data_IF_438453780091
#
_entry.id   IF_438453780091
#
_cell.length_a   1.000
_cell.length_b   1.000
_cell.length_c   1.000
_cell.angle_alpha   90.00
_cell.angle_beta   90.00
_cell.angle_gamma   90.00
#
_symmetry.space_group_name_H-M   'P 1'
#
loop_
_entity.id
_entity.type
_entity.pdbx_description
1 polymer ?
#
# COMPACT_ATOMS: atom_id res chain seq x y z
N UNK A 1 21.43 -8.87 -4.72
CA UNK A 1 20.79 -8.08 -4.28
C UNK A 1 19.96 -8.14 -2.93
N UNK A 2 20.20 -7.66 -2.07
CA UNK A 2 19.07 -7.72 -0.75
C UNK A 2 17.59 -7.20 -1.34
N UNK A 3 16.80 -7.94 -0.85
CA UNK A 3 15.18 -7.30 -0.63
C UNK A 3 14.70 -6.85 0.25
N UNK A 4 14.20 -5.45 0.53
CA UNK A 4 13.18 -4.82 1.45
C UNK A 4 12.26 -4.72 1.55
N UNK A 5 11.19 -5.14 2.56
CA UNK A 5 9.99 -5.40 2.66
C UNK A 5 9.37 -4.29 3.73
N UNK A 6 8.24 -3.87 3.12
CA UNK A 6 7.79 -2.62 3.66
C UNK A 6 5.95 -2.79 3.86
N UNK A 7 5.59 -2.48 4.99
CA UNK A 7 4.35 -2.87 5.40
C UNK A 7 3.71 -0.60 5.20
N UNK A 8 2.56 -0.47 4.62
CA UNK A 8 2.13 0.86 4.54
C UNK A 8 0.99 1.09 4.80
N UNK A 9 0.06 1.51 5.50
CA UNK A 9 -0.82 2.04 5.68
C UNK A 9 -1.19 3.93 5.14
N UNK A 10 -2.22 3.75 3.92
CA UNK A 10 -2.16 5.43 3.58
C UNK A 10 -4.20 5.20 3.61
N UNK A 11 -4.00 6.73 3.52
CA UNK A 11 -5.78 7.29 3.83
C UNK A 11 -5.75 8.20 2.17
N UNK A 12 -7.24 8.21 2.09
CA UNK A 12 -7.75 9.34 1.25
C UNK A 12 -8.45 9.84 0.69
N UNK A 13 -9.26 10.91 0.25
CA UNK A 13 -10.39 11.33 0.26
C UNK A 13 -10.89 10.37 -1.12
N UNK A 14 -12.06 10.15 -1.03
CA UNK A 14 -12.62 9.23 -2.41
C UNK A 14 -13.54 10.31 -3.07
N UNK A 15 -13.25 10.30 -4.36
CA UNK A 15 -13.48 11.42 -5.25
C UNK A 15 -15.03 10.46 -6.10
N UNK A 16 -15.46 9.54 -6.05
CA UNK A 16 -16.98 8.92 -6.30
C UNK A 16 -17.80 9.12 -5.25
N UNK A 17 -17.63 9.58 -3.73
CA UNK A 17 -18.28 9.79 -2.93
C UNK A 17 -17.80 10.93 -1.75
N UNK A 18 -19.09 11.97 -2.50
CA UNK A 18 -18.73 13.36 -1.36
C UNK A 18 -18.09 13.12 0.14
N UNK A 19 -17.14 13.45 0.51
CA UNK A 19 -16.47 13.71 1.03
C UNK A 19 -16.09 12.54 2.33
N UNK A 20 -15.77 11.06 1.69
CA UNK A 20 -15.70 9.69 2.41
C UNK A 20 -14.24 9.86 2.69
N UNK A 21 -13.62 9.58 3.40
CA UNK A 21 -12.64 8.95 3.92
C UNK A 21 -12.24 7.58 3.46
N UNK A 22 -11.06 6.87 2.90
CA UNK A 22 -10.63 5.74 2.58
C UNK A 22 -9.29 5.60 3.33
N UNK A 23 -9.19 4.74 3.93
CA UNK A 23 -8.23 3.77 4.59
C UNK A 23 -7.46 2.57 4.18
N UNK A 24 -6.86 2.29 3.26
CA UNK A 24 -5.84 1.22 2.79
C UNK A 24 -4.92 0.86 3.56
N UNK A 25 -4.25 -0.71 3.40
CA UNK A 25 -3.33 -1.58 4.26
C UNK A 25 -2.91 -1.97 2.63
N UNK A 26 -1.48 -2.13 2.61
CA UNK A 26 -0.44 -3.01 1.32
C UNK A 26 0.86 -3.17 1.89
N UNK A 27 1.32 -4.25 1.40
CA UNK A 27 2.72 -4.82 1.54
C UNK A 27 3.46 -4.46 -0.37
N UNK A 28 5.06 -3.89 0.31
CA UNK A 28 5.67 -3.56 -1.24
C UNK A 28 7.02 -4.42 -0.99
N UNK A 29 7.11 -5.01 -1.65
CA UNK A 29 8.91 -5.50 -1.82
C UNK A 29 9.73 -5.00 -3.08
N UNK A 30 10.79 -4.88 -2.30
CA UNK A 30 11.75 -3.86 -3.45
C UNK A 30 12.93 -4.53 -3.44
N UNK A 31 13.72 -4.28 -4.28
CA UNK A 31 15.50 -4.91 -4.32
C UNK A 31 15.87 -3.31 -3.84
N UNK A 32 16.44 -3.95 -3.06
CA UNK A 32 18.08 -2.58 -2.86
C UNK A 32 19.14 -2.65 -4.05
N UNK A 33 18.62 -1.61 -4.41
CA UNK A 33 19.04 -0.70 -5.52
C UNK A 33 17.59 -0.39 -6.52
N UNK A 34 16.70 -0.08 -6.46
CA UNK A 34 15.44 0.39 -6.61
C UNK A 34 15.27 2.18 -6.76
N UNK A 35 15.63 2.87 -7.67
CA UNK A 35 15.30 4.17 -7.86
C UNK A 35 14.73 5.06 -7.21
N UNK A 36 13.38 4.07 -6.78
CA UNK A 36 12.17 4.52 -6.54
C UNK A 36 12.36 4.42 -4.53
N UNK A 37 12.43 5.36 -3.45
CA UNK A 37 11.73 5.30 -2.49
C UNK A 37 10.83 4.89 -1.93
N UNK A 38 10.46 4.11 -0.74
CA UNK A 38 9.59 3.36 -0.23
C UNK A 38 8.01 3.69 -0.25
N UNK A 39 8.30 5.05 -0.41
CA UNK A 39 6.70 6.19 -0.53
C UNK A 39 6.32 6.52 -1.94
N UNK A 40 7.52 6.16 -3.05
CA UNK A 40 7.07 6.38 -4.23
C UNK A 40 6.36 5.19 -5.08
N UNK A 41 7.16 3.96 -4.22
CA UNK A 41 6.84 2.75 -4.83
C UNK A 41 4.53 2.76 -4.19
N UNK A 42 4.74 3.29 -3.29
CA UNK A 42 3.59 3.38 -2.49
C UNK A 42 2.38 4.35 -3.09
N UNK A 43 2.79 5.41 -3.31
CA UNK A 43 2.25 6.10 -4.25
C UNK A 43 1.37 5.46 -5.59
N UNK A 44 2.52 4.94 -6.42
CA UNK A 44 2.56 4.08 -7.13
C UNK A 44 1.40 2.86 -7.52
N UNK A 45 1.33 2.19 -5.96
CA UNK A 45 0.69 1.12 -5.84
C UNK A 45 -0.96 1.76 -5.57
N UNK A 46 -0.99 3.20 -5.38
CA UNK A 46 -2.85 3.45 -4.65
C UNK A 46 -3.38 4.29 -5.98
N UNK A 47 -2.06 5.01 -7.06
CA UNK A 47 -2.45 5.47 -7.81
C UNK A 47 -2.98 4.23 -9.20
N UNK A 48 -2.08 3.71 -9.39
CA UNK A 48 -2.77 2.31 -10.16
C UNK A 48 -4.15 1.07 -9.50
N UNK A 49 -4.03 0.77 -8.28
CA UNK A 49 -4.96 0.26 -7.73
C UNK A 49 -6.19 0.90 -7.22
N UNK A 50 -6.16 2.45 -7.24
CA UNK A 50 -7.12 2.92 -6.40
C UNK A 50 -7.93 4.19 -7.41
N UNK A 51 -6.92 4.15 -9.09
CA UNK A 51 -7.25 5.21 -9.86
C UNK A 51 -8.46 5.83 -9.94
N UNK A 52 -9.66 4.92 -9.73
CA UNK A 52 -11.13 5.21 -10.32
C UNK A 52 -11.76 5.83 -8.85
N UNK A 53 -11.18 5.85 -7.72
CA UNK A 53 -11.97 6.32 -6.44
C UNK A 53 -11.09 7.35 -5.41
N UNK A 54 -10.02 7.51 -6.02
CA UNK A 54 -8.69 8.18 -4.95
C UNK A 54 -8.55 9.53 -5.80
N UNK A 55 -9.00 10.18 -4.55
CA UNK A 55 -8.42 11.99 -4.97
C UNK A 55 -6.91 11.89 -4.41
N UNK A 56 -6.07 11.94 -5.52
CA UNK A 56 -4.49 12.24 -5.24
C UNK A 56 -4.16 13.12 -4.41
N UNK A 57 -4.74 14.52 -4.41
CA UNK A 57 -4.15 15.13 -3.86
C UNK A 57 -4.83 15.13 -2.10
N UNK A 58 -5.05 14.32 -1.85
CA UNK A 58 -5.81 13.71 -0.27
C UNK A 58 -5.08 12.90 0.50
N UNK A 59 -4.23 12.44 -0.63
CA UNK A 59 -3.01 11.44 0.11
C UNK A 59 -2.06 11.28 1.08
N UNK A 60 -2.35 10.69 2.14
CA UNK A 60 -1.83 10.73 3.26
C UNK A 60 -1.24 9.28 3.70
N UNK A 61 0.39 9.21 3.65
CA UNK A 61 1.00 8.59 4.21
C UNK A 61 0.63 7.99 6.18
N UNK A 62 -0.23 7.20 6.85
CA UNK A 62 -0.38 7.21 8.46
C UNK A 62 0.97 5.93 8.41
N UNK A 63 1.66 5.27 7.59
CA UNK A 63 2.59 4.93 8.46
C UNK A 63 3.00 4.44 6.83
N UNK A 64 4.50 3.77 7.14
CA UNK A 64 5.25 2.90 6.05
C UNK A 64 6.53 2.49 6.88
N UNK A 65 6.78 1.36 7.75
CA UNK A 65 7.28 0.89 8.06
C UNK A 65 8.25 -0.32 7.44
N UNK A 66 9.55 -0.32 7.71
CA UNK A 66 10.36 -1.45 7.20
C UNK A 66 9.68 -2.63 7.72
N UNK A 67 9.54 -3.85 7.60
CA UNK A 67 8.97 -5.51 7.88
C UNK A 67 10.37 -6.34 7.61
N UNK A 68 9.98 -7.13 8.43
CA UNK A 68 10.73 -8.57 7.99
C UNK A 68 10.02 -9.37 6.75
N UNK A 69 10.81 -10.30 6.03
CA UNK A 69 10.72 -11.41 4.95
C UNK A 69 9.28 -12.04 5.49
N UNK A 70 9.38 -12.70 6.58
CA UNK A 70 8.35 -13.21 7.51
C UNK A 70 6.98 -12.78 7.31
N UNK A 71 6.65 -11.38 8.07
CA UNK A 71 5.80 -10.74 8.12
C UNK A 71 5.21 -10.26 6.87
N UNK A 72 5.82 -9.44 5.73
CA UNK A 72 5.38 -9.78 4.65
C UNK A 72 4.82 -11.04 3.83
N UNK A 73 5.51 -12.27 4.26
CA UNK A 73 4.89 -13.70 3.25
C UNK A 73 3.55 -13.35 4.56
N UNK A 74 3.50 -13.59 5.86
CA UNK A 74 2.55 -13.55 6.62
C UNK A 74 1.09 -12.62 5.85
N UNK A 75 1.67 -11.49 5.95
CA UNK A 75 0.24 -10.23 5.52
C UNK A 75 0.13 -10.47 4.09
N UNK A 76 0.64 -11.12 3.21
CA UNK A 76 -0.20 -11.52 1.75
C UNK A 76 -0.54 -12.71 2.27
N UNK A 77 -0.22 -13.82 3.06
CA UNK A 77 -0.97 -14.82 3.34
C UNK A 77 -2.54 -14.66 3.81
N UNK A 78 -2.53 -13.81 4.97
CA UNK A 78 -3.70 -13.07 5.39
C UNK A 78 -4.48 -12.42 4.51
N UNK A 79 -4.18 -11.74 3.55
CA UNK A 79 -5.35 -11.10 2.58
C UNK A 79 -5.70 -12.15 1.37
N UNK A 80 -4.47 -13.38 1.21
CA UNK A 80 -5.34 -14.03 -0.06
C UNK A 80 -6.44 -15.43 0.84
N UNK A 81 -6.48 -14.97 1.98
CA UNK A 81 -7.15 -16.12 3.20
C UNK A 81 -8.50 -15.23 3.18
N UNK A 82 -8.62 -14.19 3.62
CA UNK A 82 -9.76 -13.35 3.21
C UNK A 82 -10.57 -12.72 2.17
N UNK A 83 -9.74 -13.15 0.97
CA UNK A 83 -10.58 -13.24 -0.41
C UNK A 83 -10.78 -14.43 -0.66
N UNK A 84 -10.70 -15.31 -0.52
CA UNK A 84 -11.31 -16.66 -0.09
C UNK A 84 -12.93 -17.00 0.24
N UNK A 85 -12.75 -16.14 1.38
CA UNK A 85 -14.04 -15.97 2.01
C UNK A 85 -14.98 -14.37 1.38
N UNK A 86 -14.91 -14.16 0.20
CA UNK A 86 -16.04 -13.44 -0.18
C UNK A 86 -16.39 -13.70 -1.12
#
# INVERSE_FOLDING_TARGET
MKKRYFYVVASFMRKDIANTWRKVDFTIMKDDGSALFPLMEAIKVINEGYSEIADPATLQFDNCIEISKEDYEAFNNLKNLVKVNK
#
